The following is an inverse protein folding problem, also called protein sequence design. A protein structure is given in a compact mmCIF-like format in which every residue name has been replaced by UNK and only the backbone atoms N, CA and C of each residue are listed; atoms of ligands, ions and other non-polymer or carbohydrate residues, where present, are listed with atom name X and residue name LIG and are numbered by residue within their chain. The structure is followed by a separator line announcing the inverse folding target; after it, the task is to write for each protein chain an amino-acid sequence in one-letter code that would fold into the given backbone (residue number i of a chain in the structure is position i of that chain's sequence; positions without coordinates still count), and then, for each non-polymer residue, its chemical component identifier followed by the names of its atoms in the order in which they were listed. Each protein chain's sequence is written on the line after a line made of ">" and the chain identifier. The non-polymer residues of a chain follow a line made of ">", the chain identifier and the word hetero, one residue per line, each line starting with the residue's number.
data_IF_252430787684
#
_entry.id   IF_252430787684
#
_cell.length_a   1.000
_cell.length_b   1.000
_cell.length_c   1.000
_cell.angle_alpha   90.00
_cell.angle_beta   90.00
_cell.angle_gamma   90.00
#
_symmetry.space_group_name_H-M   'P 1'
#
loop_
_entity.id
_entity.type
_entity.pdbx_description
1 polymer ?
#
# COMPACT_ATOMS: atom_id res chain seq x y z
N UNK A 1 -6.36 15.83 -12.41
CA UNK A 1 -5.69 15.25 -11.62
C UNK A 1 -5.84 16.61 -10.76
N UNK A 2 -6.24 15.41 -9.58
CA UNK A 2 -6.36 15.92 -7.60
C UNK A 2 -5.30 15.77 -6.67
N UNK A 3 -4.39 16.81 -6.75
CA UNK A 3 -3.67 16.41 -5.58
C UNK A 3 -3.90 17.63 -4.53
N UNK A 4 -4.68 17.66 -3.51
CA UNK A 4 -5.17 18.98 -2.28
C UNK A 4 -3.98 18.36 -1.21
N UNK A 5 -3.02 17.79 -1.25
CA UNK A 5 -1.66 17.74 -0.28
C UNK A 5 -2.85 16.75 0.82
N UNK A 6 -2.17 16.71 2.37
CA UNK A 6 -2.49 16.16 3.08
C UNK A 6 -3.85 16.83 4.17
N UNK A 7 -4.41 16.18 4.75
CA UNK A 7 -5.66 16.45 5.45
C UNK A 7 -5.70 15.46 6.80
N UNK A 8 -5.98 16.21 7.88
CA UNK A 8 -6.23 15.39 9.10
C UNK A 8 -7.38 14.35 9.14
N UNK A 9 -7.30 12.91 9.65
CA UNK A 9 -8.25 12.37 10.01
C UNK A 9 -8.04 11.53 11.03
N UNK A 10 -8.50 11.94 12.17
CA UNK A 10 -8.62 11.44 13.78
C UNK A 10 -6.80 11.49 14.04
N UNK A 11 -6.06 13.02 13.39
CA UNK A 11 -4.53 12.53 13.77
C UNK A 11 -3.97 11.95 12.70
N UNK A 12 -4.06 11.13 11.70
CA UNK A 12 -3.68 10.67 10.35
C UNK A 12 -3.72 11.58 9.79
N UNK A 13 -2.71 12.28 8.62
CA UNK A 13 -2.76 12.84 7.83
C UNK A 13 -3.13 12.01 6.33
N UNK A 14 -3.70 12.37 5.48
CA UNK A 14 -3.81 11.33 4.45
C UNK A 14 -4.31 12.64 3.09
N UNK A 15 -3.29 11.98 1.96
CA UNK A 15 -3.73 12.78 1.04
C UNK A 15 -5.01 12.61 0.41
N UNK A 16 -5.70 14.18 -0.02
CA UNK A 16 -6.50 14.33 -0.87
C UNK A 16 -6.47 14.21 -2.32
N UNK A 17 -6.31 12.91 -2.78
CA UNK A 17 -5.41 12.41 -4.20
C UNK A 17 -5.99 11.87 -5.00
N UNK A 18 -6.12 11.52 -6.40
CA UNK A 18 -6.68 10.43 -7.15
C UNK A 18 -5.82 9.75 -7.76
N UNK A 19 -6.50 8.83 -8.74
CA UNK A 19 -5.04 7.96 -9.32
C UNK A 19 -4.13 8.25 -9.88
N UNK A 20 -4.43 9.14 -10.95
CA UNK A 20 -3.63 9.89 -11.68
C UNK A 20 -2.62 10.50 -11.09
N UNK A 21 -2.92 11.47 -10.15
CA UNK A 21 -1.58 12.39 -9.48
C UNK A 21 -0.79 11.70 -8.72
N UNK A 22 -1.56 10.31 -8.18
CA UNK A 22 -0.82 9.24 -7.19
C UNK A 22 0.03 8.29 -7.94
N UNK A 23 -0.26 7.94 -8.97
CA UNK A 23 0.83 7.39 -10.00
C UNK A 23 1.78 8.39 -10.55
N UNK A 24 1.20 9.25 -11.06
CA UNK A 24 2.30 10.70 -11.69
C UNK A 24 3.52 11.23 -10.16
N UNK A 25 3.23 10.84 -9.63
CA UNK A 25 4.01 11.24 -8.11
C UNK A 25 5.11 9.73 -8.07
N UNK A 26 4.07 8.53 -7.90
CA UNK A 26 5.53 7.57 -7.67
C UNK A 26 6.37 7.50 -9.10
N UNK A 27 5.93 7.24 -10.36
CA UNK A 27 6.63 7.65 -11.66
C UNK A 27 7.60 8.23 -11.90
N UNK A 28 7.57 9.34 -11.18
CA UNK A 28 8.31 10.60 -11.37
C UNK A 28 9.49 10.19 -10.40
N UNK A 29 9.14 9.92 -9.19
CA UNK A 29 10.30 9.65 -8.40
C UNK A 29 10.94 8.40 -8.61
N UNK A 30 10.34 7.22 -9.21
CA UNK A 30 11.06 6.12 -9.58
C UNK A 30 12.20 6.56 -10.87
N UNK A 31 11.59 7.09 -11.43
CA UNK A 31 12.75 7.89 -12.87
C UNK A 31 13.61 9.15 -12.22
N UNK A 32 13.14 9.87 -11.04
CA UNK A 32 14.17 10.44 -10.85
C UNK A 32 15.27 10.06 -9.89
N UNK A 33 15.09 8.34 -8.97
CA UNK A 33 15.15 7.82 -8.06
C UNK A 33 15.34 8.74 -6.64
N UNK A 34 14.11 9.75 -6.83
CA UNK A 34 14.14 9.82 -5.14
C UNK A 34 13.12 9.06 -4.52
N UNK A 35 13.60 9.04 -2.73
CA UNK A 35 13.05 8.14 -2.31
C UNK A 35 11.23 9.19 -2.08
N UNK A 36 10.39 7.76 -1.45
CA UNK A 36 8.90 8.39 -1.36
C UNK A 36 7.83 7.42 -0.79
N UNK A 37 8.09 7.52 0.49
CA UNK A 37 7.51 6.51 0.90
C UNK A 37 5.67 6.66 0.84
N UNK A 38 5.23 5.53 0.27
CA UNK A 38 3.89 5.34 0.04
C UNK A 38 2.97 4.27 0.70
N UNK A 39 1.79 4.77 1.54
CA UNK A 39 0.90 3.51 2.11
C UNK A 39 -0.82 4.25 1.38
N UNK A 40 -1.70 3.10 1.13
CA UNK A 40 -3.17 3.07 0.73
C UNK A 40 -3.81 2.82 2.29
N UNK A 41 -4.02 3.79 3.49
CA UNK A 41 -5.20 3.69 4.39
C UNK A 41 -6.50 3.32 4.31
N UNK A 42 -7.30 2.39 4.85
CA UNK A 42 -8.39 1.95 4.35
C UNK A 42 -8.58 2.46 6.27
N UNK A 43 -9.57 2.08 6.93
CA UNK A 43 -9.91 2.25 8.42
C UNK A 43 -9.04 1.98 9.36
N UNK A 44 -8.81 0.59 8.87
CA UNK A 44 -8.37 -0.22 9.57
C UNK A 44 -6.77 0.33 10.31
N UNK A 45 -5.72 0.89 8.97
CA UNK A 45 -4.77 1.55 9.15
C UNK A 45 -4.75 2.87 9.51
N UNK A 46 -5.95 3.41 9.34
CA UNK A 46 -6.16 5.19 9.97
C UNK A 46 -6.18 4.76 11.57
N UNK A 47 -7.12 3.49 11.95
CA UNK A 47 -7.38 3.19 13.29
C UNK A 47 -6.04 3.21 14.27
N UNK A 48 -5.25 1.90 13.53
CA UNK A 48 -4.19 1.34 14.06
C UNK A 48 -3.33 2.67 14.42
N UNK A 49 -3.03 3.66 13.48
CA UNK A 49 -2.85 4.67 13.39
C UNK A 49 -3.01 5.86 15.19
N UNK A 50 -4.81 5.36 15.47
CA UNK A 50 -5.45 6.62 16.37
C UNK A 50 -4.36 5.89 17.84
N UNK A 51 -4.93 4.85 17.57
CA UNK A 51 -4.78 3.75 18.99
C UNK A 51 -2.97 3.38 19.25
N UNK A 52 -2.18 3.83 18.35
CA UNK A 52 -0.74 4.14 18.63
C UNK A 52 -0.06 4.83 18.10
N UNK A 53 0.38 5.93 18.80
CA UNK A 53 1.22 7.13 18.68
C UNK A 53 2.02 6.81 18.02
N UNK A 54 3.07 5.35 18.42
CA UNK A 54 4.33 5.89 17.42
C UNK A 54 3.88 5.36 16.37
N UNK A 55 3.50 4.57 15.74
CA UNK A 55 2.64 4.10 15.13
C UNK A 55 2.05 5.25 14.03
N UNK A 56 1.23 6.45 14.81
CA UNK A 56 0.79 7.89 13.99
C UNK A 56 1.84 8.89 13.62
N UNK A 57 2.90 8.56 14.50
CA UNK A 57 3.68 9.16 14.28
C UNK A 57 4.45 8.85 12.73
N UNK A 58 5.02 7.46 12.66
CA UNK A 58 5.53 7.10 11.41
C UNK A 58 4.45 7.53 10.48
N UNK A 59 3.39 6.88 10.38
CA UNK A 59 2.58 7.35 9.79
C UNK A 59 2.24 8.83 9.04
N UNK A 60 2.48 9.32 9.80
CA UNK A 60 2.35 10.94 9.32
C UNK A 60 3.68 11.50 8.14
N UNK A 61 4.78 10.86 8.59
CA UNK A 61 5.98 11.28 8.28
C UNK A 61 6.15 10.41 6.56
N UNK A 62 5.31 9.89 6.15
CA UNK A 62 5.22 8.75 4.62
C UNK A 62 4.57 10.30 3.92
N UNK A 63 5.41 10.21 2.70
CA UNK A 63 5.26 11.45 1.43
C UNK A 63 3.83 10.76 1.35
N UNK A 64 3.48 10.11 0.81
CA UNK A 64 2.02 10.15 0.23
C UNK A 64 1.22 9.12 0.56
N UNK A 65 -0.13 9.68 1.62
CA UNK A 65 -0.81 8.53 2.09
C UNK A 65 -2.49 8.77 1.59
N UNK A 66 -2.26 7.61 0.50
CA UNK A 66 -3.32 7.27 -0.28
C UNK A 66 -4.52 6.83 0.55
N UNK A 67 -6.08 7.47 0.04
CA UNK A 67 -7.37 7.12 0.64
C UNK A 67 -8.00 6.03 -0.03
N UNK A 68 -7.87 4.75 1.07
CA UNK A 68 -7.93 3.62 0.13
C UNK A 68 -8.84 3.23 0.51
N UNK A 69 -9.72 3.18 1.83
CA UNK A 69 -11.09 3.06 1.79
C UNK A 69 -12.55 4.13 1.78
N UNK A 70 -13.61 3.40 1.04
CA UNK A 70 -14.57 4.50 0.45
C UNK A 70 -15.04 5.69 2.24
N UNK A 71 -15.01 5.02 3.53
CA UNK A 71 -15.70 5.23 4.18
C UNK A 71 -14.06 6.59 4.96
N UNK A 72 -12.97 6.53 4.42
CA UNK A 72 -11.76 7.46 4.26
C UNK A 72 -12.05 8.49 3.80
N UNK A 73 -12.22 7.94 2.28
CA UNK A 73 -12.46 9.54 1.40
C UNK A 73 -13.87 10.15 1.44
N UNK A 74 -14.51 9.24 2.32
CA UNK A 74 -16.41 10.00 2.30
C UNK A 74 -15.64 11.06 3.67
N UNK A 75 -14.93 10.65 4.88
CA UNK A 75 -14.62 11.30 5.62
C UNK A 75 -13.33 12.69 5.34
N UNK A 76 -12.61 12.74 4.15
CA UNK A 76 -12.03 13.58 3.42
C UNK A 76 -12.71 14.70 2.92
N UNK A 77 -13.96 13.78 2.58
CA UNK A 77 -15.06 14.95 1.94
C UNK A 77 -15.86 15.88 2.82
N UNK A 78 -15.91 15.02 3.57
CA UNK A 78 -17.24 15.89 4.76
C UNK A 78 -16.39 16.34 5.13
N UNK A 79 -15.46 16.30 6.10
CA UNK A 79 -14.51 17.22 7.34
C UNK A 79 -13.56 18.20 6.19
N UNK A 80 -13.42 18.30 4.89
CA UNK A 80 -12.22 19.24 4.14
C UNK A 80 -12.92 19.37 3.00
N UNK A 81 -13.88 18.97 2.46
CA UNK A 81 -14.41 19.07 1.12
C UNK A 81 -13.61 19.44 0.29
N UNK A 82 -12.86 17.97 -0.19
CA UNK A 82 -11.78 17.45 -1.01
C UNK A 82 -12.34 17.35 -2.31
N UNK A 83 -13.65 16.86 -1.99
CA UNK A 83 -14.23 16.75 -3.47
C UNK A 83 -13.58 15.64 -4.46
N UNK A 84 -13.22 14.54 -3.50
CA UNK A 84 -12.77 13.32 -4.27
C UNK A 84 -14.14 12.70 -5.12
N UNK A 85 -13.97 12.42 -6.09
CA UNK A 85 -14.72 11.34 -6.96
C UNK A 85 -14.72 9.70 -6.39
N UNK A 86 -13.24 9.53 -6.60
CA UNK A 86 -13.13 7.91 -5.89
C UNK A 86 -11.78 7.87 -4.83
N UNK A 87 -12.12 6.66 -4.02
CA UNK A 87 -11.02 6.59 -3.54
C UNK A 87 -9.55 6.09 -4.51
N UNK A 88 -8.29 5.99 -3.63
CA UNK A 88 -7.21 5.22 -4.45
C UNK A 88 -7.19 4.66 -3.57
N UNK A 89 -7.74 2.77 -4.31
CA UNK A 89 -7.63 1.88 -3.87
C UNK A 89 -6.38 1.49 -4.01
N UNK A 90 -5.64 0.69 -2.94
CA UNK A 90 -4.26 0.13 -2.99
C UNK A 90 -4.16 -1.30 -4.84
N UNK A 91 -4.68 -1.87 -4.22
CA UNK A 91 -4.57 -3.15 -5.39
C UNK A 91 -4.96 -2.63 -6.55
N UNK A 92 -5.43 -1.79 -6.81
CA UNK A 92 -6.06 -0.85 -7.73
C UNK A 92 -4.76 0.01 -7.93
N UNK A 93 -4.23 0.25 -7.20
CA UNK A 93 -3.03 1.20 -7.88
C UNK A 93 -1.24 0.61 -8.18
N UNK A 94 -1.78 -0.55 -7.48
CA UNK A 94 -0.57 -1.22 -7.57
C UNK A 94 -0.45 -1.71 -9.23
N UNK A 95 -1.76 -1.94 -9.88
CA UNK A 95 -1.91 -2.46 -11.11
C UNK A 95 -1.50 -1.51 -11.91
N UNK A 96 -2.01 -0.34 -11.63
CA UNK A 96 -1.91 1.08 -12.37
C UNK A 96 -0.16 1.25 -12.71
N UNK A 97 0.33 1.03 -11.42
CA UNK A 97 1.95 1.17 -11.33
C UNK A 97 2.63 0.41 -12.09
N UNK A 98 2.19 -1.28 -11.88
CA UNK A 98 2.81 -2.23 -12.77
C UNK A 98 2.87 -1.95 -14.34
N UNK A 99 1.39 -0.71 -14.61
CA UNK A 99 1.57 -0.94 -16.05
C UNK A 99 2.23 0.22 -16.48
N UNK A 100 2.53 1.06 -15.86
CA UNK A 100 3.52 2.13 -16.31
C UNK A 100 4.85 1.60 -15.69
N UNK A 101 5.21 1.16 -15.06
CA UNK A 101 6.48 0.32 -14.85
C UNK A 101 6.67 -0.47 -15.90
N UNK A 102 5.61 -1.28 -17.03
CA UNK A 102 5.98 -1.78 -18.00
C UNK A 102 6.48 -0.96 -19.55
N UNK A 103 5.57 0.15 -19.16
CA UNK A 103 5.53 1.01 -20.12
C UNK A 103 7.26 1.55 -20.43
N UNK A 104 7.25 2.43 -19.21
CA UNK A 104 8.61 2.78 -19.17
C UNK A 104 10.14 2.17 -18.59
N UNK A 105 9.82 1.23 -18.56
CA UNK A 105 11.26 -0.05 -18.26
C UNK A 105 11.63 0.31 -17.00
N UNK A 106 10.68 0.54 -15.81
CA UNK A 106 10.82 0.82 -14.18
C UNK A 106 10.95 -0.49 -13.76
N UNK A 107 12.30 -1.34 -13.30
CA UNK A 107 12.47 -2.41 -12.52
C UNK A 107 11.07 -2.30 -11.18
N UNK A 108 10.57 -3.60 -11.07
CA UNK A 108 9.77 -3.66 -9.61
C UNK A 108 10.68 -4.89 -8.59
N UNK A 109 10.97 -4.18 -7.16
CA UNK A 109 11.11 -5.17 -5.97
C UNK A 109 9.75 -5.46 -5.26
N UNK A 110 9.75 -7.07 -4.92
CA UNK A 110 8.77 -7.29 -4.23
C UNK A 110 9.16 -7.85 -3.02
N UNK A 111 8.89 -7.41 -1.86
CA UNK A 111 9.19 -7.44 -0.66
C UNK A 111 7.70 -8.15 0.50
N UNK A 112 7.76 -9.19 0.81
CA UNK A 112 7.00 -9.73 1.82
C UNK A 112 6.45 -10.86 1.36
N UNK A 113 5.32 -10.96 2.15
CA UNK A 113 4.48 -12.17 2.16
C UNK A 113 4.97 -13.60 1.98
N UNK A 114 4.46 -14.51 1.94
CA UNK A 114 5.02 -16.08 1.90
C UNK A 114 5.77 -16.09 0.44
N UNK A 115 6.98 -17.00 0.18
CA UNK A 115 7.19 -18.05 -0.97
C UNK A 115 6.25 -17.83 -2.23
N UNK A 116 5.20 -19.13 -1.66
CA UNK A 116 4.50 -19.40 -2.76
C UNK A 116 3.46 -18.21 -3.18
N UNK A 117 3.51 -17.34 -2.18
CA UNK A 117 2.01 -15.97 -2.96
C UNK A 117 3.43 -14.98 -3.84
N UNK A 118 4.66 -15.27 -3.40
CA UNK A 118 5.25 -14.08 -4.23
C UNK A 118 5.07 -14.82 -5.63
N UNK A 119 5.87 -15.86 -5.83
CA UNK A 119 5.69 -16.85 -6.80
C UNK A 119 4.94 -16.69 -7.61
N UNK A 120 3.63 -17.08 -7.41
CA UNK A 120 2.35 -16.97 -8.28
C UNK A 120 2.42 -15.13 -8.44
N UNK A 121 2.37 -14.17 -7.57
CA UNK A 121 1.67 -12.83 -7.84
C UNK A 121 2.93 -12.37 -8.94
N UNK A 122 4.52 -13.15 -9.16
CA UNK A 122 5.48 -12.81 -9.88
C UNK A 122 4.88 -13.07 -11.28
N UNK A 123 4.53 -14.16 -11.56
CA UNK A 123 3.88 -15.09 -12.40
C UNK A 123 2.57 -14.21 -13.00
N UNK A 124 1.75 -13.84 -12.97
CA UNK A 124 0.56 -13.68 -12.89
C UNK A 124 0.55 -11.43 -12.98
N UNK A 125 1.89 -11.18 -13.03
CA UNK A 125 1.69 -9.66 -13.16
C UNK A 125 2.95 -9.60 -14.36
N UNK A 126 3.38 -10.56 -14.54
CA UNK A 126 4.41 -10.78 -15.73
C UNK A 126 3.84 -11.53 -16.89
N UNK A 127 2.71 -12.05 -16.49
CA UNK A 127 1.47 -12.86 -17.56
C UNK A 127 0.49 -11.36 -17.86
N UNK A 128 0.26 -10.51 -17.23
CA UNK A 128 -0.67 -9.56 -17.16
C UNK A 128 0.04 -7.95 -17.88
N UNK A 129 1.37 -7.83 -17.14
CA UNK A 129 2.39 -7.16 -18.09
C UNK A 129 3.30 -7.37 -18.80
N UNK A 130 3.81 -8.09 -20.00
CA UNK A 130 4.71 -8.38 -20.54
C UNK A 130 5.69 -7.87 -20.66
N UNK A 131 5.55 -6.62 -20.69
CA UNK A 131 6.75 -5.73 -19.98
C UNK A 131 7.67 -5.30 -18.91
N UNK A 132 6.98 -5.88 -17.91
CA UNK A 132 7.11 -5.62 -16.24
C UNK A 132 8.25 -6.55 -16.36
N UNK A 133 9.77 -5.66 -15.60
CA UNK A 133 10.75 -6.13 -15.13
C UNK A 133 10.88 -6.12 -14.02
N UNK A 134 10.64 -7.91 -12.63
CA UNK A 134 10.71 -8.00 -11.72
C UNK A 134 12.41 -7.79 -11.42
N UNK A 135 13.02 -7.10 -10.85
CA UNK A 135 14.25 -7.32 -9.87
C UNK A 135 14.88 -8.28 -9.55
N UNK A 136 14.06 -8.45 -8.52
CA UNK A 136 13.95 -9.51 -7.46
C UNK A 136 12.79 -9.73 -6.77
N UNK A 137 12.56 -10.17 -5.58
CA UNK A 137 11.59 -10.79 -4.87
C UNK A 137 12.27 -11.24 -3.73
N UNK A 138 12.01 -10.87 -2.13
CA UNK A 138 12.16 -11.74 -1.24
C UNK A 138 11.07 -11.77 -0.54
N UNK A 139 10.73 -13.31 0.39
CA UNK A 139 9.65 -13.52 1.29
C UNK A 139 9.89 -12.30 2.68
N UNK A 140 8.80 -12.19 3.53
CA UNK A 140 8.86 -11.85 4.67
C UNK A 140 9.79 -13.26 5.70
N UNK A 141 10.15 -12.31 6.60
CA UNK A 141 10.96 -13.05 7.65
C UNK A 141 10.25 -13.75 8.80
N UNK A 142 8.55 -13.28 8.96
CA UNK A 142 7.51 -13.35 9.36
C UNK A 142 8.54 -13.22 11.30
N UNK A 143 9.25 -12.86 11.34
CA UNK A 143 9.88 -11.65 12.64
C UNK A 143 10.50 -10.44 12.34
N UNK A 144 10.79 -10.10 13.54
CA UNK A 144 11.72 -8.72 13.64
C UNK A 144 12.99 -9.01 13.04
N UNK A 145 14.26 -8.34 12.43
CA UNK A 145 14.70 -8.43 11.84
C UNK A 145 16.05 -7.12 12.22
N UNK A 146 17.02 -7.82 12.49
CA UNK A 146 18.34 -7.39 12.94
C UNK A 146 18.67 -6.42 12.39
N UNK A 147 19.53 -5.01 13.01
CA UNK A 147 20.29 -3.82 12.41
C UNK A 147 20.89 -4.19 11.24
N UNK A 148 21.68 -5.51 11.37
CA UNK A 148 22.38 -5.95 10.41
C UNK A 148 21.67 -6.43 9.02
N UNK A 149 20.70 -7.27 9.33
CA UNK A 149 19.78 -7.91 8.34
C UNK A 149 19.00 -6.89 7.60
N UNK A 150 18.58 -5.61 8.56
CA UNK A 150 18.37 -4.68 8.01
C UNK A 150 18.77 -3.83 6.48
N UNK A 151 19.89 -3.43 7.15
CA UNK A 151 21.09 -2.92 5.78
C UNK A 151 21.41 -3.91 5.05
N UNK A 152 21.77 -5.31 5.00
CA UNK A 152 22.27 -6.57 4.36
C UNK A 152 20.39 -6.42 3.16
N UNK A 153 19.20 -6.15 3.57
CA UNK A 153 18.27 -6.32 3.03
C UNK A 153 18.05 -4.84 2.05
N UNK A 154 18.44 -4.17 2.35
CA UNK A 154 18.33 -2.46 1.36
C UNK A 154 19.34 -2.57 0.80
N UNK A 155 20.47 -3.12 1.03
CA UNK A 155 21.55 -3.66 0.16
C UNK A 155 21.27 -4.11 -1.47
N UNK A 156 20.53 -5.24 -0.86
CA UNK A 156 19.93 -6.44 -1.88
C UNK A 156 19.00 -5.39 -2.97
N UNK A 157 18.12 -4.87 -1.86
CA UNK A 157 17.19 -3.95 -3.01
C UNK A 157 17.76 -2.99 -3.73
N UNK A 158 18.79 -2.42 -3.38
CA UNK A 158 19.76 -1.18 -4.40
C UNK A 158 20.49 -2.01 -5.03
N UNK A 159 20.89 -3.41 -5.00
CA UNK A 159 22.13 -3.85 -5.76
C UNK A 159 21.02 -4.49 -6.77
N UNK A 160 19.89 -5.03 -6.77
CA UNK A 160 19.06 -5.66 -7.78
C UNK A 160 18.74 -4.78 -9.16
N UNK A 161 19.24 -3.26 -8.69
CA UNK A 161 18.59 -2.41 -10.30
C UNK A 161 16.91 -2.03 -9.79
N UNK A 162 16.42 -2.31 -9.06
CA UNK A 162 14.95 -1.89 -8.82
C UNK A 162 14.76 -0.78 -8.58
N UNK A 163 13.81 0.21 -9.21
CA UNK A 163 13.00 1.26 -9.43
C UNK A 163 12.03 1.92 -8.27
N UNK A 164 11.26 0.95 -7.72
CA UNK A 164 10.40 1.41 -6.93
C UNK A 164 10.08 -0.22 -6.27
N UNK A 165 9.71 -0.54 -4.91
CA UNK A 165 9.47 -1.34 -3.93
C UNK A 165 8.03 -1.59 -3.52
N UNK A 166 7.47 -2.72 -4.22
CA UNK A 166 6.38 -3.20 -3.12
C UNK A 166 6.12 -3.90 -1.77
N UNK A 167 5.77 -3.42 -0.98
CA UNK A 167 5.78 -4.24 0.57
C UNK A 167 4.82 -4.41 0.72
N UNK A 168 4.26 -6.28 0.95
CA UNK A 168 2.99 -6.68 1.76
C UNK A 168 3.35 -7.70 2.39
N UNK A 169 3.51 -6.52 3.70
CA UNK A 169 3.44 -7.38 5.39
C UNK A 169 2.44 -7.31 5.88
N UNK A 170 1.23 -7.00 5.20
CA UNK A 170 0.35 -6.28 6.27
C UNK A 170 0.14 -5.02 7.37
N UNK A 171 -0.69 -4.53 7.18
CA UNK A 171 -1.28 -3.10 8.25
C UNK A 171 -0.85 -4.07 9.75
N UNK A 172 -0.19 -3.19 10.34
CA UNK A 172 1.11 -1.98 10.35
C UNK A 172 2.27 -2.20 9.71
N UNK A 173 2.77 -3.30 9.88
CA UNK A 173 4.17 -4.29 10.00
C UNK A 173 4.77 -3.70 8.31
N UNK A 174 3.88 -3.28 7.44
CA UNK A 174 4.08 -2.59 5.72
C UNK A 174 4.61 -1.19 5.69
N UNK A 175 3.64 -0.34 6.84
CA UNK A 175 4.21 0.93 7.34
C UNK A 175 5.38 1.49 8.14
N UNK A 176 5.70 0.43 8.84
CA UNK A 176 6.43 0.19 9.94
C UNK A 176 8.19 0.15 8.63
N UNK A 177 7.47 -0.96 7.95
CA UNK A 177 8.82 -1.22 7.00
C UNK A 177 9.37 -0.37 6.08
N UNK A 178 7.96 0.21 5.62
CA UNK A 178 7.98 1.31 4.51
C UNK A 178 8.96 2.93 5.26
N UNK A 179 8.50 3.08 6.61
CA UNK A 179 9.10 4.13 7.41
C UNK A 179 10.49 3.68 7.87
N UNK A 180 11.20 2.87 8.01
CA UNK A 180 11.95 2.55 8.72
C UNK A 180 13.18 2.47 7.49
N UNK A 181 12.66 2.29 6.15
CA UNK A 181 13.68 1.86 5.17
C UNK A 181 13.93 3.22 4.44
N UNK A 182 12.70 3.81 4.44
CA UNK A 182 12.68 4.97 3.52
C UNK A 182 13.49 6.22 3.24
N UNK A 183 15.24 6.38 4.35
CA UNK A 183 16.12 7.12 4.77
C UNK A 183 17.60 5.92 3.53
N UNK A 184 17.22 4.82 3.92
CA UNK A 184 18.07 3.52 3.29
C UNK A 184 17.84 3.38 1.74
N UNK A 185 16.66 3.84 1.13
CA UNK A 185 16.68 3.51 -0.23
C UNK A 185 16.35 4.89 -0.99
N UNK A 186 16.73 5.27 -1.92
CA UNK A 186 16.60 6.23 -2.55
C UNK A 186 15.45 5.91 -4.27
N UNK A 187 14.06 5.36 -3.97
CA UNK A 187 13.29 5.37 -4.48
C UNK A 187 11.88 4.80 -3.55
N UNK A 188 10.98 5.01 -4.42
CA UNK A 188 9.47 4.95 -4.19
C UNK A 188 9.16 3.31 -3.05
N UNK A 189 8.98 3.12 -1.88
CA UNK A 189 8.38 2.11 -1.23
C UNK A 189 6.92 2.02 -0.84
N UNK A 190 6.50 1.48 -0.88
CA UNK A 190 5.08 1.45 -1.29
C UNK A 190 4.19 -0.12 -0.61
N UNK A 191 3.72 0.88 0.64
CA UNK A 191 2.94 -0.32 1.53
C UNK A 191 1.85 -0.31 0.50
N UNK A 192 1.79 -1.79 0.16
CA UNK A 192 0.58 -2.46 -1.21
C UNK A 192 -0.85 -2.85 -0.14
N UNK A 193 -0.70 -3.66 1.00
CA UNK A 193 -1.21 -3.89 1.91
C UNK A 193 -1.94 -5.50 1.19
N UNK A 194 -3.16 -5.80 1.13
CA UNK A 194 -3.46 -6.96 0.48
C UNK A 194 -3.27 -7.20 -0.95
N UNK A 195 -2.60 -6.00 -1.29
CA UNK A 195 -2.57 -6.50 -3.27
C UNK A 195 -1.96 -7.28 -3.95
N UNK A 196 -1.09 -8.01 -2.57
CA UNK A 196 -0.38 -9.13 -2.90
C UNK A 196 -0.84 -10.58 -3.32
N UNK A 197 -1.91 -10.74 -1.88
CA UNK A 197 -2.72 -11.91 -1.76
C UNK A 197 -4.41 -11.64 -3.05
N UNK A 198 -4.54 -10.44 -3.24
CA UNK A 198 -5.22 -10.66 -4.10
C UNK A 198 -4.82 -10.71 -5.57
N UNK A 199 -3.22 -10.21 -6.28
CA UNK A 199 -3.17 -10.30 -7.31
C UNK A 199 -2.26 -11.49 -7.49
N UNK A 200 -1.99 -12.40 -6.63
CA UNK A 200 -1.73 -13.62 -6.42
C UNK A 200 -2.68 -14.60 -6.95
N UNK A 201 -4.03 -14.33 -6.22
CA UNK A 201 -5.06 -14.90 -6.85
C UNK A 201 -5.68 -15.51 -5.22
N UNK A 202 -4.83 -15.44 -4.20
CA UNK A 202 -4.87 -16.48 -2.87
C UNK A 202 -6.20 -15.71 -2.37
N UNK A 203 -6.08 -15.13 -2.78
CA UNK A 203 -7.86 -14.41 -1.72
C UNK A 203 -8.53 -13.60 -2.69
N UNK A 204 -9.70 -14.13 -2.72
CA UNK A 204 -10.79 -13.16 -3.45
C UNK A 204 -10.95 -11.60 -3.32
N UNK A 205 -11.69 -11.05 -3.89
CA UNK A 205 -11.81 -9.42 -4.08
C UNK A 205 -12.94 -9.81 -4.27
N UNK A 206 -13.73 -8.57 -3.61
CA UNK A 206 -14.93 -8.40 -3.39
C UNK A 206 -15.52 -7.80 -4.60
N UNK A 207 -17.17 -8.12 -5.31
CA UNK A 207 -17.50 -7.58 -6.56
C UNK A 207 -17.53 -5.77 -6.44
N UNK A 208 -17.43 -5.86 -7.80
CA UNK A 208 -17.01 -3.91 -7.81
C UNK A 208 -18.20 -3.38 -7.69
N UNK A 209 -19.54 -3.73 -7.39
CA UNK A 209 -21.06 -3.30 -6.88
C UNK A 209 -21.04 -3.11 -5.12
N UNK A 210 -19.95 -3.86 -4.45
CA UNK A 210 -19.72 -4.02 -3.51
C UNK A 210 -18.85 -2.94 -3.05
N UNK A 211 -17.52 -2.70 -3.55
CA UNK A 211 -16.49 -2.25 -3.52
C UNK A 211 -16.77 -0.55 -3.23
N UNK A 212 -18.02 -0.61 -4.82
CA UNK A 212 -18.60 1.12 -4.40
C UNK A 212 -19.54 1.05 -3.90
N UNK A 213 -20.12 0.71 -3.04
CA UNK A 213 -20.96 0.68 -1.70
C UNK A 213 -20.19 1.33 -0.87
N UNK A 214 -18.85 0.61 -0.34
CA UNK A 214 -18.25 0.63 0.41
C UNK A 214 -18.48 -0.83 1.35
N UNK A 215 -19.17 -1.61 1.07
CA UNK A 215 -19.23 -3.05 1.41
C UNK A 215 -18.32 -4.06 1.36
N UNK A 216 -16.80 -3.86 1.04
CA UNK A 216 -15.55 -4.43 1.03
C UNK A 216 -15.62 -4.91 2.13
N UNK A 217 -15.94 -4.90 3.21
CA UNK A 217 -15.20 -5.15 4.87
C UNK A 217 -16.27 -6.41 5.12
N UNK A 218 -17.25 -5.92 4.55
CA UNK A 218 -18.64 -7.43 5.00
C UNK A 218 -18.53 -8.45 4.15
N UNK A 219 -17.93 -8.43 2.83
CA UNK A 219 -17.36 -8.96 1.85
C UNK A 219 -16.39 -9.97 2.64
N UNK A 220 -15.20 -9.05 2.98
CA UNK A 220 -14.11 -9.90 3.67
C UNK A 220 -14.26 -10.73 4.92
N UNK A 221 -14.91 -9.96 5.65
CA UNK A 221 -15.31 -10.83 6.92
C UNK A 221 -16.64 -12.13 6.56
N UNK A 222 -16.91 -12.37 5.58
CA UNK A 222 -17.71 -13.55 5.18
C UNK A 222 -16.90 -14.83 4.76
N UNK A 223 -15.69 -14.23 4.26
CA UNK A 223 -14.20 -15.46 3.57
C UNK A 223 -13.90 -15.06 4.68
N UNK A 224 -13.22 -14.39 5.76
CA UNK A 224 -11.91 -14.80 6.49
C UNK A 224 -12.54 -14.49 7.76
N UNK A 225 -13.72 -14.78 8.71
CA UNK A 225 -14.93 -14.53 9.74
C UNK A 225 -13.48 -14.90 11.03
N UNK A 226 -12.51 -15.52 10.93
CA UNK A 226 -11.92 -16.16 11.99
C UNK A 226 -10.91 -15.23 12.19
N UNK A 227 -10.29 -14.51 11.29
CA UNK A 227 -9.50 -13.76 11.19
C UNK A 227 -9.88 -11.79 11.22
N UNK A 228 -10.78 -11.55 10.85
CA UNK A 228 -10.83 -10.04 10.44
C UNK A 228 -12.30 -10.28 11.06
N UNK A 229 -13.07 -10.49 12.08
CA UNK A 229 -14.25 -10.08 12.86
C UNK A 229 -13.59 -9.11 13.76
N UNK A 230 -12.57 -9.31 14.88
CA UNK A 230 -12.07 -8.26 15.52
C UNK A 230 -11.94 -6.61 15.26
N UNK A 231 -11.22 -7.09 14.03
CA UNK A 231 -11.04 -6.21 13.26
C UNK A 231 -12.10 -5.08 12.61
N UNK A 232 -13.29 -5.56 11.93
CA UNK A 232 -14.79 -5.48 11.92
C UNK A 232 -15.69 -4.87 12.83
N UNK A 233 -16.01 -5.84 13.64
CA UNK A 233 -16.54 -5.14 15.03
C UNK A 233 -16.28 -4.71 16.10
N UNK A 234 -14.93 -4.78 16.68
CA UNK A 234 -14.85 -3.92 17.67
C UNK A 234 -13.86 -2.69 17.13
N UNK A 235 -12.80 -2.44 16.13
CA UNK A 235 -12.01 -1.69 15.91
C UNK A 235 -12.55 -0.32 14.51
N UNK A 236 -13.12 -1.06 13.37
CA UNK A 236 -13.88 -0.25 13.10
C UNK A 236 -15.06 0.63 13.01
N UNK A 237 -15.48 0.28 14.25
CA UNK A 237 -16.94 1.05 15.02
C UNK A 237 -16.09 2.49 15.28
N UNK A 238 -15.16 2.17 15.70
CA UNK A 238 -14.08 3.05 16.64
C UNK A 238 -14.16 4.36 15.82
N UNK A 239 -14.02 4.30 14.19
CA UNK A 239 -13.93 5.10 13.39
C UNK A 239 -15.07 6.43 13.36
N UNK A 240 -16.52 5.75 13.15
CA UNK A 240 -17.49 6.29 13.71
C UNK A 240 -17.84 7.53 14.89
#
# INVERSE_FOLDING_TARGET
>A
MIDGGKYNVLGVEINAIDYAAAVERIIVAAQTQQPLAVTALAVHGVMTGVLDKTHRYRLNRLDLITPDGQPVRWALNWLHKTRLIDRVYGPTLTLKLCECAAAENLPIYLYGSQPKTLDQLAQNLTCQFPGLKIAGMQPSFFRRVTADEKLQIAAKIQASGAKMVFVGLGCPRQETWVYEYRDLLSMPLLAVGAAFDFHAGTVAQAPAWMQKRGLEWFYRLTREPSRLWKRYLLLNPLYL
#
